data_IF_860439671618
#
_entry.id   IF_860439671618
#
_cell.length_a   1.000
_cell.length_b   1.000
_cell.length_c   1.000
_cell.angle_alpha   90.00
_cell.angle_beta   90.00
_cell.angle_gamma   90.00
#
_symmetry.space_group_name_H-M   'P 1'
#
loop_
_entity.id
_entity.type
_entity.pdbx_description
1 polymer ?
#
# COMPACT_ATOMS: atom_id res chain seq x y z
N UNK A 1 -8.18 2.76 -31.04
CA UNK A 1 -9.44 2.50 -30.16
C UNK A 1 -9.73 3.11 -29.15
N UNK A 2 -11.15 4.42 -29.02
CA UNK A 2 -12.31 4.93 -28.50
C UNK A 2 -12.36 4.11 -27.03
N UNK A 3 -11.68 4.62 -25.95
CA UNK A 3 -12.49 4.05 -24.80
C UNK A 3 -13.51 4.71 -24.71
N UNK A 4 -14.21 3.49 -24.62
CA UNK A 4 -15.89 3.47 -24.06
C UNK A 4 -15.61 4.17 -22.35
N UNK A 5 -15.96 5.06 -21.84
CA UNK A 5 -16.03 5.35 -20.14
C UNK A 5 -17.19 4.68 -19.59
N UNK A 6 -17.41 4.32 -18.78
CA UNK A 6 -18.08 3.26 -18.32
C UNK A 6 -19.12 4.37 -17.55
N UNK A 7 -18.86 5.73 -16.86
CA UNK A 7 -19.42 6.62 -16.13
C UNK A 7 -18.49 8.06 -16.50
N UNK A 8 -19.66 9.34 -16.68
CA UNK A 8 -18.94 10.73 -16.65
C UNK A 8 -19.48 11.34 -15.52
N UNK A 9 -18.28 12.04 -14.70
CA UNK A 9 -19.01 13.23 -13.92
C UNK A 9 -20.78 13.75 -14.08
N UNK A 10 -21.29 13.93 -12.84
CA UNK A 10 -22.40 14.24 -12.62
C UNK A 10 -23.60 12.92 -13.42
N UNK A 11 -23.31 11.94 -14.00
CA UNK A 11 -24.01 11.05 -14.66
C UNK A 11 -24.87 10.16 -13.24
N UNK A 12 -25.95 10.08 -13.65
CA UNK A 12 -26.36 9.40 -12.75
C UNK A 12 -25.96 7.97 -12.42
N UNK A 13 -26.17 7.43 -11.07
CA UNK A 13 -25.71 5.87 -10.68
C UNK A 13 -26.28 4.83 -11.71
N UNK A 14 -27.83 5.22 -11.91
CA UNK A 14 -28.32 4.16 -13.36
C UNK A 14 -28.25 4.05 -14.07
N UNK A 15 -27.23 5.10 -14.73
CA UNK A 15 -27.03 5.44 -16.31
C UNK A 15 -25.84 5.04 -16.21
N UNK A 16 -24.44 4.20 -15.16
CA UNK A 16 -23.34 4.13 -15.78
C UNK A 16 -23.66 2.63 -15.97
N UNK A 17 -22.50 2.32 -17.39
CA UNK A 17 -22.26 1.31 -18.34
C UNK A 17 -22.02 -0.18 -17.07
N UNK A 18 -22.37 -1.54 -17.57
CA UNK A 18 -22.29 -2.53 -16.55
C UNK A 18 -21.64 -3.23 -17.18
N UNK A 19 -20.82 -4.22 -17.00
CA UNK A 19 -20.54 -4.29 -15.24
C UNK A 19 -19.73 -3.09 -14.61
N UNK A 20 -19.93 -2.82 -13.71
CA UNK A 20 -18.81 -1.52 -13.26
C UNK A 20 -19.05 -1.51 -11.30
N UNK A 21 -18.04 -1.65 -10.34
CA UNK A 21 -17.19 -1.28 -9.73
C UNK A 21 -17.40 -0.11 -9.03
N UNK A 22 -19.05 0.13 -8.11
CA UNK A 22 -19.26 1.19 -8.01
C UNK A 22 -18.99 1.40 -6.01
N UNK A 23 -18.25 2.83 -6.07
CA UNK A 23 -17.52 2.73 -4.40
C UNK A 23 -19.04 4.25 -4.35
N UNK A 24 -19.77 3.96 -3.03
CA UNK A 24 -20.21 4.91 -2.03
C UNK A 24 -19.31 5.79 -1.81
N UNK A 25 -18.75 7.14 -2.17
CA UNK A 25 -17.85 8.17 -1.48
C UNK A 25 -18.63 8.35 0.20
N UNK A 26 -19.53 8.86 0.59
CA UNK A 26 -20.34 8.89 1.38
C UNK A 26 -19.58 8.05 2.67
N UNK A 27 -20.35 6.80 2.28
CA UNK A 27 -19.74 5.89 3.33
C UNK A 27 -18.30 5.26 3.30
N UNK A 28 -17.62 5.25 2.34
CA UNK A 28 -15.95 5.14 2.19
C UNK A 28 -15.31 6.46 3.55
N UNK A 29 -15.95 7.52 3.20
CA UNK A 29 -14.99 8.17 4.08
C UNK A 29 -15.57 8.22 5.30
N UNK A 30 -16.92 7.83 5.97
CA UNK A 30 -17.54 7.74 6.55
C UNK A 30 -16.46 6.35 7.87
N UNK A 31 -16.34 5.25 7.04
CA UNK A 31 -15.73 4.08 7.50
C UNK A 31 -14.28 4.79 7.74
N UNK A 32 -13.56 5.64 6.87
CA UNK A 32 -12.28 5.81 7.01
C UNK A 32 -12.43 6.63 8.25
N UNK A 33 -12.88 7.59 8.58
CA UNK A 33 -13.17 8.66 10.15
C UNK A 33 -13.35 7.77 11.14
N UNK A 34 -14.15 6.66 10.87
CA UNK A 34 -14.51 5.65 12.18
C UNK A 34 -13.02 5.30 12.48
N UNK A 35 -12.76 4.63 11.78
CA UNK A 35 -11.36 3.77 12.21
C UNK A 35 -9.91 4.59 12.71
N UNK A 36 -9.91 5.83 11.91
CA UNK A 36 -9.09 6.77 12.10
C UNK A 36 -9.12 7.44 13.77
N UNK A 37 -10.43 7.68 14.32
CA UNK A 37 -10.65 8.26 15.20
C UNK A 37 -10.61 7.15 16.25
N UNK A 38 -10.86 5.97 16.09
CA UNK A 38 -10.60 4.46 16.91
C UNK A 38 -9.16 4.23 17.29
N UNK A 39 -8.08 4.95 16.21
CA UNK A 39 -7.16 4.45 16.46
C UNK A 39 -6.61 5.73 17.54
N UNK A 40 -6.76 6.95 17.08
CA UNK A 40 -6.56 8.06 17.89
C UNK A 40 -6.88 7.51 18.91
N UNK A 41 -7.90 7.41 19.58
CA UNK A 41 -8.48 7.44 20.86
C UNK A 41 -7.91 6.05 21.43
N UNK A 42 -7.30 4.74 21.31
CA UNK A 42 -6.31 4.19 21.38
C UNK A 42 -4.92 4.27 21.40
N UNK A 43 -4.40 5.92 20.80
CA UNK A 43 -3.22 6.10 20.86
C UNK A 43 -2.15 5.29 20.10
N UNK A 44 -2.81 4.84 18.97
CA UNK A 44 -1.65 3.76 17.88
C UNK A 44 -1.76 3.76 16.73
N UNK A 45 -0.95 4.12 15.90
CA UNK A 45 -0.56 4.27 14.49
C UNK A 45 -1.54 3.54 14.04
N UNK A 46 -2.00 3.70 12.57
CA UNK A 46 -3.26 3.41 11.84
C UNK A 46 -2.07 3.43 10.49
N UNK A 47 -1.86 1.82 9.78
CA UNK A 47 -1.45 1.91 8.86
C UNK A 47 -2.32 1.41 7.78
N UNK A 48 -2.95 1.55 6.87
CA UNK A 48 -4.10 0.85 6.61
C UNK A 48 -3.58 -0.08 4.83
N UNK A 49 -4.35 -1.57 4.87
CA UNK A 49 -3.77 -2.43 3.76
C UNK A 49 -4.57 -1.82 2.63
N UNK A 50 -3.25 -1.55 1.82
CA UNK A 50 -4.07 -1.05 0.17
C UNK A 50 -4.47 -2.71 -0.77
N UNK A 51 -4.12 -3.65 -0.09
CA UNK A 51 -4.41 -4.74 -0.95
C UNK A 51 -6.00 -4.85 -1.30
N UNK A 52 -6.82 -4.30 -0.50
CA UNK A 52 -8.31 -4.34 -0.74
C UNK A 52 -8.68 -3.57 -1.91
N UNK A 53 -8.23 -2.29 -2.24
CA UNK A 53 -8.38 -1.30 -3.05
C UNK A 53 -7.91 -1.31 -4.33
N UNK A 54 -6.30 -1.18 -3.90
CA UNK A 54 -5.18 -0.83 -5.16
C UNK A 54 -5.03 0.69 -5.73
N UNK A 55 -5.99 1.39 -5.19
CA UNK A 55 -6.28 2.67 -5.39
C UNK A 55 -5.69 3.66 -4.47
N UNK A 56 -4.63 4.44 -5.53
CA UNK A 56 -3.90 5.43 -4.96
C UNK A 56 -4.54 6.43 -3.90
N UNK A 57 -5.78 6.83 -5.04
CA UNK A 57 -6.73 8.09 -4.35
C UNK A 57 -7.49 7.42 -2.58
N UNK A 58 -7.54 6.36 -2.56
CA UNK A 58 -8.17 6.17 -1.36
C UNK A 58 -6.98 6.06 -0.21
N UNK A 59 -5.91 5.16 -0.83
CA UNK A 59 -4.69 5.37 0.14
C UNK A 59 -4.04 6.49 0.42
N UNK A 60 -4.06 7.98 -0.51
CA UNK A 60 -3.83 9.05 -0.43
C UNK A 60 -5.19 9.85 0.82
N UNK A 61 -6.60 9.61 0.76
CA UNK A 61 -7.72 9.94 1.69
C UNK A 61 -7.29 9.58 3.08
N UNK A 62 -7.06 8.14 3.00
CA UNK A 62 -6.82 7.38 4.42
C UNK A 62 -5.26 8.38 5.55
N UNK A 63 -4.53 8.97 4.24
CA UNK A 63 -3.18 8.78 4.97
C UNK A 63 -4.21 10.53 5.26
N UNK A 64 -4.39 11.70 4.61
CA UNK A 64 -5.32 12.32 5.34
C UNK A 64 -5.74 12.52 6.61
N UNK A 65 -6.31 11.29 6.71
CA UNK A 65 -6.98 10.91 7.68
C UNK A 65 -6.33 10.14 9.12
N UNK A 66 -5.14 10.21 8.81
CA UNK A 66 -4.07 9.88 10.21
C UNK A 66 -3.28 8.79 9.67
N UNK A 67 -3.60 8.29 9.09
CA UNK A 67 -2.95 6.38 8.74
C UNK A 67 -1.61 7.20 8.63
N UNK A 68 -0.57 6.57 8.63
CA UNK A 68 1.19 6.89 9.02
C UNK A 68 2.17 5.80 7.89
N UNK A 69 0.97 5.55 6.77
CA UNK A 69 1.80 4.82 5.96
C UNK A 69 0.71 3.86 5.72
N UNK A 70 0.76 3.07 4.39
CA UNK A 70 0.23 2.12 3.88
C UNK A 70 1.14 0.30 3.97
N UNK A 71 0.03 -0.60 3.97
CA UNK A 71 0.78 -1.94 3.86
C UNK A 71 0.35 -2.44 2.54
N UNK A 72 1.31 -3.18 2.01
CA UNK A 72 1.17 -3.65 0.41
C UNK A 72 0.93 -5.13 0.51
N UNK A 73 0.51 -6.00 -0.07
CA UNK A 73 0.90 -7.63 -0.37
C UNK A 73 2.32 -7.66 -1.33
N UNK A 74 2.50 -7.25 -2.42
CA UNK A 74 3.34 -7.46 -2.92
C UNK A 74 4.49 -6.23 -3.76
N UNK A 75 5.80 -6.00 -4.33
CA UNK A 75 6.69 -5.15 -4.48
C UNK A 75 6.08 -4.62 -5.49
N UNK A 76 4.95 -4.98 -6.00
CA UNK A 76 5.08 -4.65 -7.41
C UNK A 76 3.49 -3.72 -7.22
N UNK A 77 2.82 -4.02 -6.10
CA UNK A 77 1.62 -3.34 -5.61
C UNK A 77 2.39 -1.95 -5.11
N UNK A 78 3.49 -1.53 -4.29
CA UNK A 78 4.54 -0.89 -3.38
C UNK A 78 5.15 0.00 -4.89
N UNK A 79 5.07 -0.51 -6.04
CA UNK A 79 5.56 0.67 -7.19
C UNK A 79 4.83 1.60 -7.76
N UNK A 80 3.49 1.29 -7.42
CA UNK A 80 2.31 2.10 -7.62
C UNK A 80 2.02 3.29 -6.68
N UNK A 81 2.36 3.01 -5.80
CA UNK A 81 2.17 3.86 -4.80
C UNK A 81 3.27 4.77 -4.26
N UNK A 82 4.55 4.62 -4.62
CA UNK A 82 5.82 4.84 -4.10
C UNK A 82 5.93 5.92 -5.00
N UNK A 83 5.40 6.20 -6.92
CA UNK A 83 5.49 6.59 -8.00
C UNK A 83 4.41 7.45 -7.82
N UNK A 84 3.78 7.37 -7.26
CA UNK A 84 2.58 8.68 -7.15
C UNK A 84 2.80 9.28 -5.56
N UNK A 85 3.71 9.13 -5.06
CA UNK A 85 4.37 10.00 -3.94
C UNK A 85 3.86 9.14 -2.62
N UNK A 86 3.56 7.99 -2.25
CA UNK A 86 3.70 7.51 -0.46
C UNK A 86 4.19 6.95 -0.83
N UNK A 87 4.98 7.55 0.51
CA UNK A 87 6.74 7.09 1.05
C UNK A 87 7.04 6.51 2.32
N UNK A 88 5.94 6.17 2.43
CA UNK A 88 5.85 5.18 3.87
C UNK A 88 5.10 3.94 3.69
N UNK A 89 5.89 2.73 3.14
CA UNK A 89 5.20 1.07 2.81
C UNK A 89 5.83 0.44 3.46
N UNK A 90 4.62 -0.64 4.38
CA UNK A 90 5.26 -2.15 4.39
C UNK A 90 4.88 -3.50 3.65
N UNK A 91 5.46 -4.11 3.22
CA UNK A 91 5.62 -5.31 2.86
C UNK A 91 4.71 -6.18 3.59
N UNK A 92 3.57 -6.53 3.76
CA UNK A 92 3.17 -7.38 4.97
C UNK A 92 2.99 -8.71 4.10
N UNK A 93 4.35 -9.35 3.96
CA UNK A 93 4.26 -10.75 3.17
C UNK A 93 5.93 -11.01 3.21
N UNK A 94 6.59 -12.31 2.86
CA UNK A 94 7.83 -12.43 2.32
C UNK A 94 8.49 -12.17 1.11
N UNK A 95 9.35 -11.42 0.70
CA UNK A 95 9.81 -10.97 -0.70
C UNK A 95 11.12 -11.91 -0.50
N UNK A 96 11.11 -13.08 -1.52
CA UNK A 96 11.79 -14.07 -1.70
C UNK A 96 12.33 -13.95 -3.26
N UNK A 97 13.71 -14.11 -3.38
CA UNK A 97 14.07 -14.28 -4.49
C UNK A 97 14.65 -13.04 -5.24
N UNK A 98 15.73 -13.05 -5.20
CA UNK A 98 17.25 -11.84 -5.82
C UNK A 98 15.93 -10.74 -6.78
N UNK A 99 16.08 -11.21 -7.92
CA UNK A 99 14.84 -9.91 -8.45
C UNK A 99 13.47 -9.34 -8.21
N UNK A 100 12.88 -9.99 -7.08
CA UNK A 100 11.83 -9.23 -6.38
C UNK A 100 12.84 -8.27 -5.08
N UNK A 101 13.55 -8.80 -4.46
CA UNK A 101 14.41 -8.16 -3.66
C UNK A 101 15.08 -6.51 -4.00
N UNK A 102 15.74 -6.85 -5.20
CA UNK A 102 16.59 -5.52 -6.30
C UNK A 102 15.17 -4.95 -6.55
N UNK A 103 13.96 -4.78 -6.68
CA UNK A 103 12.90 -3.90 -6.97
C UNK A 103 12.56 -3.36 -5.24
N UNK A 104 12.65 -4.20 -4.15
CA UNK A 104 12.05 -3.75 -3.16
C UNK A 104 12.95 -2.75 -2.28
N UNK A 105 14.61 -3.20 -2.61
CA UNK A 105 15.74 -2.15 -2.41
C UNK A 105 15.62 -1.20 -3.49
N UNK A 106 15.31 -0.85 -4.76
CA UNK A 106 15.12 0.28 -5.75
C UNK A 106 13.69 1.32 -5.11
N UNK A 107 13.02 0.60 -4.50
CA UNK A 107 12.02 1.67 -4.08
C UNK A 107 12.69 1.99 -2.26
N UNK A 108 13.61 1.64 -1.53
CA UNK A 108 14.10 1.66 -0.54
C UNK A 108 15.17 3.31 -0.50
N UNK A 109 15.15 3.03 -1.67
CA UNK A 109 16.15 4.98 -1.95
C UNK A 109 15.26 6.15 -2.38
N UNK A 110 13.71 5.75 -2.19
CA UNK A 110 13.32 6.43 -2.59
C UNK A 110 12.18 6.92 -1.18
N UNK A 111 11.90 6.04 -0.60
CA UNK A 111 10.59 5.36 0.17
C UNK A 111 11.30 5.03 1.33
N UNK A 112 10.13 4.83 2.44
CA UNK A 112 10.52 4.16 3.39
C UNK A 112 10.47 2.61 3.31
N UNK A 113 10.58 1.93 3.00
CA UNK A 113 10.13 0.57 2.81
C UNK A 113 10.47 -0.38 4.29
N UNK A 114 9.28 -1.04 4.68
CA UNK A 114 9.55 -2.33 5.62
C UNK A 114 9.20 -3.45 4.72
N UNK A 115 9.72 -4.53 5.54
CA UNK A 115 9.26 -6.45 4.93
C UNK A 115 9.51 -7.20 5.75
N UNK A 116 8.45 -8.01 5.40
CA UNK A 116 7.86 -9.36 6.87
C UNK A 116 8.82 -10.18 6.19
N UNK A 117 10.12 -11.19 7.51
CA UNK A 117 10.74 -12.11 7.30
C UNK A 117 10.28 -13.28 8.27
N UNK A 118 10.32 -14.29 8.35
CA UNK A 118 9.81 -15.13 9.04
C UNK A 118 11.03 -16.71 8.63
N UNK A 119 11.94 -16.82 8.00
CA UNK A 119 13.39 -17.36 7.79
C UNK A 119 14.48 -16.89 7.92
N UNK A 120 15.54 -17.15 8.77
CA UNK A 120 16.75 -16.66 8.46
C UNK A 120 17.44 -16.24 7.26
N UNK A 121 17.63 -17.26 6.25
CA UNK A 121 17.76 -17.18 5.05
C UNK A 121 17.26 -16.45 4.65
N UNK A 122 16.01 -15.73 4.05
CA UNK A 122 15.49 -14.33 3.51
C UNK A 122 16.28 -13.09 4.15
N UNK A 123 16.49 -13.19 5.34
CA UNK A 123 17.02 -11.96 6.10
C UNK A 123 18.43 -11.70 5.60
N UNK A 124 19.38 -13.29 5.38
CA UNK A 124 20.66 -13.11 5.03
C UNK A 124 20.43 -12.32 3.24
N UNK A 125 19.00 -13.13 2.50
CA UNK A 125 19.60 -12.76 1.10
C UNK A 125 18.95 -11.07 1.27
N UNK A 126 18.09 -10.48 1.88
CA UNK A 126 17.77 -8.87 2.15
C UNK A 126 18.77 -8.58 2.66
N UNK A 127 19.79 -8.72 3.22
CA UNK A 127 20.64 -8.05 4.04
C UNK A 127 21.93 -7.92 2.99
N UNK A 128 21.83 -8.62 2.38
CA UNK A 128 23.35 -8.98 1.35
C UNK A 128 22.58 -7.86 -0.01
N UNK A 129 21.81 -8.10 -0.68
CA UNK A 129 21.32 -6.98 -1.76
C UNK A 129 21.38 -5.30 -0.44
N UNK A 130 20.22 -5.34 -0.28
CA UNK A 130 20.54 -4.09 0.64
C UNK A 130 22.18 -3.58 0.87
N UNK A 131 22.82 -4.00 1.38
CA UNK A 131 23.81 -3.50 1.54
C UNK A 131 24.81 -3.42 -0.33
N UNK A 132 24.38 -4.01 -0.81
CA UNK A 132 24.95 -3.72 -2.34
C UNK A 132 24.29 -2.83 -2.99
N UNK A 133 23.16 -2.07 -2.07
CA UNK A 133 22.57 -1.13 -3.06
C UNK A 133 22.36 0.31 -2.41
N UNK A 134 23.29 -0.04 -0.84
CA UNK A 134 23.11 1.13 -0.07
C UNK A 134 21.91 1.55 1.04
N UNK A 135 21.01 0.81 1.11
CA UNK A 135 19.87 1.11 1.71
C UNK A 135 19.45 0.36 2.87
N UNK A 136 18.53 0.94 3.68
CA UNK A 136 18.08 0.39 5.01
C UNK A 136 16.51 -0.58 4.40
N UNK A 137 16.37 -1.41 4.77
CA UNK A 137 14.68 -1.72 4.89
C UNK A 137 14.59 -1.91 6.67
N UNK A 138 13.04 -1.60 7.18
CA UNK A 138 12.77 -2.13 7.90
C UNK A 138 12.30 -3.38 7.73
N UNK A 139 12.42 -4.58 9.05
CA UNK A 139 12.83 -5.73 9.09
C UNK A 139 11.61 -6.15 10.15
N UNK A 140 10.45 -6.61 9.99
CA UNK A 140 9.22 -7.03 11.12
C UNK A 140 9.59 -8.88 11.14
N UNK A 141 9.37 -9.37 12.06
CA UNK A 141 9.63 -10.92 12.03
C UNK A 141 7.90 -11.01 12.07
N UNK A 142 7.45 -11.77 11.10
CA UNK A 142 6.23 -12.40 11.26
C UNK A 142 5.92 -13.67 12.13
N UNK A 143 4.93 -13.56 13.42
CA UNK A 143 4.54 -14.72 14.37
C UNK A 143 3.22 -15.44 13.45
N UNK A 144 3.10 -16.81 13.67
CA UNK A 144 1.89 -17.15 13.62
C UNK A 144 1.08 -17.08 14.52
#
# INVERSE_FOLDING_TARGET
MNTVIPAKIGMSTRDVDTPALLIDLDNLERNISVLAAYCDEQKIDLRVHAKTHKSVDIAKLQIRHGAVGICCQKVSEAEVFVQNGINDILITNQVLGEHKINRLTCLAKKSKMGVCVDDPANVEELNRIAAEQDVHLTILIELD
#
